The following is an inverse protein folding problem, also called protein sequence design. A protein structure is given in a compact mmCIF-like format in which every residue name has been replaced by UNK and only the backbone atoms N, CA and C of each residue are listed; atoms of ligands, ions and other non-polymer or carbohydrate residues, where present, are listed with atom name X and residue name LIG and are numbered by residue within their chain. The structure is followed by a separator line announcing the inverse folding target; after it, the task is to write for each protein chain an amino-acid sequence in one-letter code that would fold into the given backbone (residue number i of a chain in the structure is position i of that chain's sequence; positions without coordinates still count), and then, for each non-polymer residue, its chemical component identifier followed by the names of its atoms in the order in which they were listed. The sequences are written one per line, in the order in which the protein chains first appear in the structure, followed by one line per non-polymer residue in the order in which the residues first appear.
data_IF_280831533840
#
_entry.id   IF_280831533840
#
_cell.length_a   1.000
_cell.length_b   1.000
_cell.length_c   1.000
_cell.angle_alpha   90.00
_cell.angle_beta   90.00
_cell.angle_gamma   90.00
#
_symmetry.space_group_name_H-M   'P 1'
#
loop_
_entity.id
_entity.type
_entity.pdbx_description
1 polymer ?
#
# COMPACT_ATOMS: atom_id res chain seq x y z
N UNK A 1 -38.67 -11.84 30.28
CA UNK A 1 -37.54 -13.14 29.28
C UNK A 1 -36.48 -12.06 28.66
N UNK A 2 -35.36 -13.21 29.16
CA UNK A 2 -33.93 -12.28 28.82
C UNK A 2 -33.62 -12.53 27.25
N UNK A 3 -33.35 -11.55 26.58
CA UNK A 3 -33.11 -11.53 25.28
C UNK A 3 -31.97 -12.44 24.95
N UNK A 4 -32.25 -13.37 23.53
CA UNK A 4 -31.23 -14.32 23.27
C UNK A 4 -30.20 -13.46 22.39
N UNK A 5 -28.93 -14.07 22.27
CA UNK A 5 -27.79 -13.70 21.41
C UNK A 5 -28.37 -13.35 19.95
N UNK A 6 -29.49 -13.80 19.55
CA UNK A 6 -29.88 -13.41 18.22
C UNK A 6 -30.40 -12.03 18.06
N UNK A 7 -31.55 -11.61 19.01
CA UNK A 7 -32.24 -10.64 19.24
C UNK A 7 -31.60 -9.61 19.64
N UNK A 8 -30.08 -9.09 20.26
CA UNK A 8 -29.00 -8.51 20.15
C UNK A 8 -28.46 -8.22 19.07
N UNK A 9 -28.14 -9.60 18.01
CA UNK A 9 -27.39 -9.07 16.88
C UNK A 9 -28.53 -8.71 15.64
N UNK A 10 -30.09 -8.87 16.29
CA UNK A 10 -30.79 -8.06 14.97
C UNK A 10 -31.11 -6.48 15.81
N UNK A 11 -30.70 -6.40 16.79
CA UNK A 11 -31.14 -4.85 17.21
C UNK A 11 -29.61 -4.00 17.15
N UNK A 12 -28.32 -4.58 17.04
CA UNK A 12 -26.90 -4.31 16.42
C UNK A 12 -26.99 -4.08 15.11
N UNK A 13 -27.85 -4.83 13.94
CA UNK A 13 -27.76 -4.90 12.72
C UNK A 13 -28.59 -3.92 12.52
N UNK A 14 -29.91 -4.09 13.12
CA UNK A 14 -30.79 -2.90 12.98
C UNK A 14 -30.42 -1.00 13.06
N UNK A 15 -29.44 -1.19 14.48
CA UNK A 15 -29.14 0.09 14.61
C UNK A 15 -28.20 0.72 13.75
N UNK A 16 -27.31 -0.06 13.48
CA UNK A 16 -25.99 0.03 12.29
C UNK A 16 -26.62 0.87 11.33
N UNK A 17 -28.05 -0.14 10.52
CA UNK A 17 -28.25 0.30 9.28
C UNK A 17 -29.20 1.20 9.37
N UNK A 18 -29.69 1.82 10.48
CA UNK A 18 -30.52 3.13 10.75
C UNK A 18 -29.98 4.19 10.74
N UNK A 19 -28.69 4.18 11.80
CA UNK A 19 -27.74 5.18 11.60
C UNK A 19 -26.49 5.36 10.77
N UNK A 20 -26.27 4.49 9.66
CA UNK A 20 -25.97 4.33 8.04
C UNK A 20 -26.91 5.09 7.30
N UNK A 21 -28.79 4.69 7.15
CA UNK A 21 -29.45 5.53 6.63
C UNK A 21 -29.44 6.75 7.16
N UNK A 22 -29.37 7.32 8.71
CA UNK A 22 -29.47 8.87 9.19
C UNK A 22 -28.67 8.96 8.55
N UNK A 23 -27.21 8.56 8.73
CA UNK A 23 -26.11 9.17 8.18
C UNK A 23 -26.17 9.55 6.94
N UNK A 24 -26.25 8.61 6.09
CA UNK A 24 -27.23 9.32 4.69
C UNK A 24 -28.01 10.19 3.82
N UNK A 25 -28.99 9.89 4.78
CA UNK A 25 -30.11 11.16 4.73
C UNK A 25 -29.80 12.79 5.19
N UNK A 26 -29.01 12.37 6.01
CA UNK A 26 -28.27 13.42 7.11
C UNK A 26 -27.23 14.73 5.97
N UNK A 27 -26.20 13.55 5.24
CA UNK A 27 -25.35 14.01 4.00
C UNK A 27 -26.29 14.70 2.97
N UNK A 28 -27.30 13.95 2.40
CA UNK A 28 -27.98 14.54 1.28
C UNK A 28 -29.16 15.86 2.26
N UNK A 29 -29.22 16.09 3.31
CA UNK A 29 -29.87 16.99 3.84
C UNK A 29 -28.78 18.35 4.35
N UNK A 30 -27.77 18.20 4.67
CA UNK A 30 -26.73 18.99 4.54
C UNK A 30 -25.99 19.79 3.28
N UNK A 31 -26.90 20.56 3.15
CA UNK A 31 -26.30 21.22 1.77
C UNK A 31 -26.06 23.08 1.72
N UNK A 32 -25.16 22.98 3.53
CA UNK A 32 -24.33 23.86 3.74
C UNK A 32 -22.90 23.63 4.44
N UNK A 33 -22.05 24.55 4.56
CA UNK A 33 -21.06 24.72 4.73
C UNK A 33 -21.21 24.57 6.46
N UNK A 34 -20.14 24.30 7.57
CA UNK A 34 -20.49 24.25 9.18
C UNK A 34 -21.28 23.42 9.98
N UNK A 35 -22.25 22.97 9.30
CA UNK A 35 -23.52 22.06 10.26
C UNK A 35 -23.15 20.89 10.99
N UNK A 36 -22.79 21.08 12.32
CA UNK A 36 -22.41 19.70 13.28
C UNK A 36 -23.94 18.82 12.81
N UNK A 37 -23.49 17.57 12.72
CA UNK A 37 -24.66 16.53 13.01
C UNK A 37 -23.82 15.55 14.04
N UNK A 38 -24.95 15.24 15.30
CA UNK A 38 -24.59 14.31 16.60
C UNK A 38 -23.75 13.07 16.35
N UNK A 39 -23.70 12.71 15.38
CA UNK A 39 -23.59 11.25 14.83
C UNK A 39 -21.93 11.55 14.25
N UNK A 40 -21.08 12.68 14.58
CA UNK A 40 -19.91 12.48 14.38
C UNK A 40 -19.10 12.34 12.79
N UNK A 41 -19.94 12.04 11.66
CA UNK A 41 -18.88 12.62 10.69
C UNK A 41 -18.80 13.31 10.15
N UNK A 42 -17.45 14.09 9.43
CA UNK A 42 -16.54 14.79 9.55
C UNK A 42 -17.37 15.13 7.76
N UNK A 43 -18.21 16.00 7.42
CA UNK A 43 -18.84 16.45 6.24
C UNK A 43 -17.91 16.96 5.41
N UNK A 44 -17.58 16.85 4.21
CA UNK A 44 -16.63 17.39 3.16
C UNK A 44 -17.21 18.92 3.17
N UNK A 45 -16.22 20.06 2.95
CA UNK A 45 -16.21 21.10 3.05
C UNK A 45 -16.31 21.54 1.03
N UNK A 46 -17.37 21.16 0.75
CA UNK A 46 -17.48 21.41 -0.62
C UNK A 46 -19.14 22.34 -0.59
N UNK A 47 -18.93 23.40 -1.62
CA UNK A 47 -20.34 24.53 -1.92
C UNK A 47 -21.22 23.87 -2.91
N UNK A 48 -20.82 22.67 -3.47
CA UNK A 48 -21.67 21.92 -4.09
C UNK A 48 -22.62 20.76 -3.84
N UNK A 49 -23.77 20.84 -4.41
CA UNK A 49 -25.14 19.70 -4.15
C UNK A 49 -24.42 18.68 -4.53
N UNK A 50 -23.97 17.65 -3.17
CA UNK A 50 -23.15 16.43 -3.88
C UNK A 50 -25.20 15.56 -4.69
N UNK A 51 -24.04 15.44 -6.06
CA UNK A 51 -25.67 14.21 -6.46
C UNK A 51 -25.81 12.90 -5.74
N UNK A 52 -27.14 13.13 -5.62
CA UNK A 52 -27.37 11.29 -4.74
C UNK A 52 -26.90 10.41 -5.27
N UNK A 53 -26.56 10.73 -6.83
CA UNK A 53 -25.83 9.08 -7.65
C UNK A 53 -24.61 8.98 -7.33
N UNK A 54 -24.19 10.16 -6.53
CA UNK A 54 -22.22 9.67 -6.54
C UNK A 54 -22.34 9.56 -5.10
N UNK A 55 -23.38 9.86 -4.33
CA UNK A 55 -23.89 9.05 -2.77
C UNK A 55 -23.64 7.32 -3.20
N UNK A 56 -24.80 7.18 -3.57
CA UNK A 56 -25.06 5.72 -4.22
C UNK A 56 -24.10 5.28 -4.93
N UNK A 57 -23.56 5.73 -6.06
CA UNK A 57 -22.15 4.86 -6.20
C UNK A 57 -21.20 4.55 -5.40
N UNK A 58 -20.67 5.53 -4.64
CA UNK A 58 -19.65 5.43 -3.77
C UNK A 58 -20.24 4.45 -2.61
N UNK A 59 -20.61 4.06 -1.89
CA UNK A 59 -21.65 3.34 -1.51
C UNK A 59 -21.56 1.59 -2.05
N UNK A 60 -21.92 2.10 -3.49
CA UNK A 60 -21.89 0.63 -4.21
C UNK A 60 -20.61 0.37 -4.07
N UNK A 61 -19.41 1.20 -4.40
CA UNK A 61 -18.30 1.03 -4.49
C UNK A 61 -17.36 0.56 -3.25
N UNK A 62 -17.84 0.68 -2.18
CA UNK A 62 -17.66 0.68 -0.73
C UNK A 62 -18.10 -0.98 -0.23
N UNK A 63 -18.95 -0.92 -0.54
CA UNK A 63 -19.72 -2.75 -0.69
C UNK A 63 -19.08 -3.71 -1.20
N UNK A 64 -19.09 -3.26 -2.58
CA UNK A 64 -17.79 -4.01 -3.75
C UNK A 64 -16.66 -4.42 -3.12
N UNK A 65 -15.91 -3.27 -2.84
CA UNK A 65 -14.33 -3.82 -1.95
C UNK A 65 -14.79 -4.64 -0.63
N UNK A 66 -15.78 -4.67 0.17
CA UNK A 66 -15.66 -4.92 1.14
C UNK A 66 -16.02 -6.23 1.02
N UNK A 67 -16.82 -6.71 0.07
CA UNK A 67 -17.36 -8.13 -0.26
C UNK A 67 -16.34 -8.98 -0.19
N UNK A 68 -15.05 -9.14 -0.96
CA UNK A 68 -13.95 -9.56 -0.88
C UNK A 68 -13.20 -9.79 0.09
N UNK A 69 -12.89 -8.73 1.26
CA UNK A 69 -12.35 -9.28 2.34
C UNK A 69 -13.48 -9.75 3.59
N UNK A 70 -14.93 -9.58 3.55
CA UNK A 70 -15.35 -10.26 3.90
C UNK A 70 -15.47 -12.15 3.71
N UNK A 71 -15.82 -11.97 2.71
CA UNK A 71 -15.39 -13.56 2.06
C UNK A 71 -13.92 -14.04 2.38
N UNK A 72 -12.53 -13.28 2.43
CA UNK A 72 -11.02 -13.67 3.25
C UNK A 72 -11.70 -13.99 4.43
N UNK A 73 -12.24 -12.94 5.30
CA UNK A 73 -12.64 -13.00 6.57
C UNK A 73 -13.67 -14.28 7.18
N UNK A 74 -14.36 -14.77 5.87
CA UNK A 74 -15.30 -16.08 6.34
C UNK A 74 -13.99 -17.38 6.16
N UNK A 75 -13.24 -17.29 5.13
CA UNK A 75 -12.63 -18.86 5.22
C UNK A 75 -11.25 -18.73 5.97
N UNK A 76 -10.89 -17.43 6.34
CA UNK A 76 -10.00 -17.24 7.47
C UNK A 76 -10.56 -18.24 9.09
N UNK A 77 -11.97 -17.72 9.09
CA UNK A 77 -12.01 -17.82 10.61
C UNK A 77 -13.26 -19.45 10.83
N UNK A 78 -13.24 -20.04 9.68
CA UNK A 78 -13.95 -20.94 9.28
C UNK A 78 -13.44 -22.53 9.87
N UNK A 79 -13.58 -23.57 9.79
CA UNK A 79 -12.85 -24.44 10.23
C UNK A 79 -13.18 -25.31 9.08
N UNK A 80 -14.35 -25.72 8.14
CA UNK A 80 -13.86 -26.05 6.95
C UNK A 80 -14.53 -25.17 5.83
N UNK A 81 -14.49 -25.74 4.53
CA UNK A 81 -14.76 -24.53 3.49
C UNK A 81 -16.56 -23.62 3.36
N UNK A 82 -16.32 -22.44 3.35
CA UNK A 82 -17.70 -21.95 3.94
C UNK A 82 -18.40 -22.27 2.83
N UNK A 83 -19.84 -22.34 2.87
CA UNK A 83 -20.84 -22.60 1.80
C UNK A 83 -21.46 -21.23 1.31
N UNK A 84 -21.14 -20.42 2.50
CA UNK A 84 -21.66 -18.99 2.25
C UNK A 84 -20.69 -18.20 2.86
N UNK A 85 -21.53 -16.47 2.57
CA UNK A 85 -20.67 -14.89 2.77
C UNK A 85 -20.46 -15.06 4.37
N UNK A 86 -21.01 -15.65 5.20
CA UNK A 86 -20.93 -15.77 6.44
C UNK A 86 -20.23 -16.98 7.04
N UNK A 87 -19.39 -16.89 8.45
CA UNK A 87 -18.44 -18.24 8.78
C UNK A 87 -20.39 -18.84 9.84
N UNK A 88 -20.35 -20.02 9.63
CA UNK A 88 -21.34 -21.25 9.97
C UNK A 88 -21.12 -21.21 11.85
N UNK A 89 -19.63 -20.73 12.03
CA UNK A 89 -18.79 -20.81 12.82
C UNK A 89 -17.62 -20.40 13.24
N UNK A 90 -17.65 -19.63 14.15
CA UNK A 90 -15.88 -18.74 14.26
C UNK A 90 -15.08 -19.80 14.69
N UNK A 91 -13.75 -20.21 13.97
CA UNK A 91 -13.18 -21.15 13.97
C UNK A 91 -11.59 -20.39 14.11
N UNK A 92 -10.87 -20.32 15.18
CA UNK A 92 -9.41 -19.68 14.92
C UNK A 92 -8.25 -20.92 14.66
N UNK A 93 -8.82 -21.72 14.07
CA UNK A 93 -7.60 -22.58 14.58
C UNK A 93 -6.65 -22.96 13.12
N UNK A 94 -7.15 -22.32 11.78
CA UNK A 94 -6.20 -21.71 11.58
C UNK A 94 -5.21 -20.77 11.00
N UNK A 95 -5.36 -20.33 12.28
CA UNK A 95 -4.07 -18.99 12.95
C UNK A 95 -3.16 -19.61 13.51
N UNK A 96 -4.18 -20.82 14.50
CA UNK A 96 -3.39 -21.85 15.45
C UNK A 96 -1.98 -22.61 14.19
N UNK A 97 -2.70 -23.36 13.40
CA UNK A 97 -1.74 -24.09 12.66
C UNK A 97 -0.98 -23.49 12.08
N UNK A 98 -1.10 -22.24 11.21
CA UNK A 98 -0.10 -21.58 10.88
C UNK A 98 0.83 -20.62 11.53
N UNK A 99 0.72 -20.58 12.86
CA UNK A 99 1.25 -19.33 13.55
C UNK A 99 2.31 -20.59 14.89
N UNK A 100 1.53 -22.17 14.72
CA UNK A 100 2.99 -23.21 15.06
C UNK A 100 3.35 -23.93 14.18
N UNK A 101 3.49 -23.74 12.88
CA UNK A 101 3.86 -23.91 12.10
C UNK A 101 5.47 -23.14 11.80
N UNK A 102 6.67 -24.29 12.13
CA UNK A 102 7.82 -23.06 11.95
C UNK A 102 8.35 -22.55 10.13
N UNK A 103 7.70 -23.65 9.53
CA UNK A 103 7.96 -23.10 8.44
C UNK A 103 7.05 -21.77 8.15
N UNK A 104 5.70 -21.88 7.98
CA UNK A 104 4.82 -20.86 8.09
C UNK A 104 5.58 -19.62 8.06
N UNK A 105 6.06 -19.77 10.21
CA UNK A 105 6.88 -18.46 10.11
C UNK A 105 8.27 -17.96 10.01
N UNK A 106 8.92 -18.93 9.52
CA UNK A 106 10.48 -18.82 8.72
C UNK A 106 9.97 -17.56 7.72
N UNK A 107 9.37 -18.28 6.63
CA UNK A 107 8.96 -18.38 5.23
C UNK A 107 8.25 -16.51 5.46
N UNK A 108 7.26 -16.40 6.39
CA UNK A 108 6.44 -15.18 6.90
C UNK A 108 7.79 -13.96 7.11
N UNK A 109 8.49 -14.39 7.87
CA UNK A 109 9.83 -13.64 8.47
C UNK A 109 10.89 -13.46 7.24
N UNK A 110 10.92 -14.34 6.75
CA UNK A 110 11.88 -13.91 5.85
C UNK A 110 11.38 -13.11 4.65
N UNK A 111 10.29 -13.17 3.89
CA UNK A 111 9.54 -12.71 3.24
C UNK A 111 9.51 -10.69 3.70
N UNK A 112 8.89 -10.48 4.75
CA UNK A 112 8.77 -9.01 5.56
C UNK A 112 10.37 -8.58 5.48
N UNK A 113 11.47 -9.38 6.26
CA UNK A 113 12.38 -8.97 6.34
C UNK A 113 13.43 -8.68 4.88
N UNK A 114 13.39 -9.52 3.76
CA UNK A 114 13.32 -9.39 2.25
C UNK A 114 12.77 -8.00 1.75
N UNK A 115 11.67 -8.27 1.92
CA UNK A 115 10.52 -6.90 1.21
C UNK A 115 10.95 -5.65 1.60
N UNK A 116 10.72 -5.53 3.16
CA UNK A 116 11.20 -4.62 3.95
C UNK A 116 12.51 -3.73 3.75
N UNK A 117 13.65 -4.48 3.77
CA UNK A 117 14.87 -4.41 3.26
C UNK A 117 15.48 -4.00 2.00
N UNK A 118 14.18 -4.24 1.10
CA UNK A 118 14.51 -4.37 -0.45
C UNK A 118 14.24 -2.38 -0.52
N UNK A 119 12.77 -2.27 0.01
CA UNK A 119 12.10 -1.24 -0.22
C UNK A 119 12.87 0.10 0.44
N UNK A 120 13.81 -0.21 1.83
CA UNK A 120 14.62 0.40 2.20
C UNK A 120 15.77 1.07 1.47
N UNK A 121 16.56 0.06 1.12
CA UNK A 121 17.37 0.40 -0.06
C UNK A 121 16.87 1.47 -1.51
N UNK A 122 16.00 0.67 -1.67
CA UNK A 122 15.19 1.73 -3.01
C UNK A 122 14.60 2.99 -2.52
N UNK A 123 14.39 3.06 -1.66
CA UNK A 123 13.66 4.59 -0.76
C UNK A 123 15.33 5.03 -1.14
N UNK A 124 16.50 4.81 -0.53
CA UNK A 124 17.54 5.51 -0.21
C UNK A 124 18.23 5.63 -1.39
N UNK A 125 17.42 4.75 -2.94
CA UNK A 125 18.59 5.59 -3.99
C UNK A 125 17.67 6.49 -4.81
N UNK A 126 16.34 5.92 -4.62
CA UNK A 126 14.94 6.94 -4.91
C UNK A 126 15.10 8.16 -4.54
N UNK A 127 15.17 8.52 -3.03
CA UNK A 127 15.30 10.06 -2.84
C UNK A 127 16.09 10.84 -3.76
N UNK A 128 17.21 10.79 -3.98
CA UNK A 128 18.47 11.31 -4.46
C UNK A 128 18.18 11.65 -5.99
N UNK A 129 18.05 10.36 -6.31
CA UNK A 129 17.52 10.14 -7.81
C UNK A 129 16.16 10.94 -8.74
N UNK A 130 15.43 10.71 -7.60
CA UNK A 130 14.13 11.58 -8.24
C UNK A 130 14.75 13.15 -8.19
N UNK A 131 15.07 13.51 -6.80
CA UNK A 131 15.40 14.78 -6.73
C UNK A 131 16.25 15.67 -7.78
N UNK A 132 17.11 14.80 -8.42
CA UNK A 132 17.92 15.35 -9.46
C UNK A 132 17.09 15.68 -10.83
N UNK A 133 16.30 14.07 -10.99
CA UNK A 133 15.79 14.25 -12.11
C UNK A 133 14.12 15.06 -11.94
N UNK A 134 14.05 15.79 -11.13
CA UNK A 134 12.86 16.44 -11.20
C UNK A 134 13.62 18.02 -11.20
N UNK A 135 14.89 18.40 -10.42
CA UNK A 135 15.25 19.61 -10.43
C UNK A 135 16.46 20.31 -11.32
N UNK A 136 17.36 19.06 -11.68
CA UNK A 136 18.55 19.58 -12.70
C UNK A 136 18.20 19.04 -13.90
N UNK A 137 18.20 20.17 -14.99
CA UNK A 137 18.15 19.84 -16.44
C UNK A 137 19.57 19.46 -16.40
N UNK A 138 19.06 17.78 -16.71
CA UNK A 138 21.11 17.43 -17.62
C UNK A 138 20.51 16.66 -18.86
N UNK A 139 21.51 16.65 -19.75
CA UNK A 139 21.64 15.77 -20.54
C UNK A 139 20.81 14.37 -20.47
N UNK A 140 20.01 13.85 -21.02
CA UNK A 140 19.40 12.67 -21.46
C UNK A 140 18.49 12.38 -19.91
N UNK A 141 18.20 13.52 -19.17
CA UNK A 141 17.02 13.05 -17.61
C UNK A 141 15.75 12.68 -18.47
N UNK A 142 14.92 13.09 -19.75
CA UNK A 142 13.67 12.45 -20.00
C UNK A 142 14.11 11.03 -20.34
N UNK A 143 15.24 10.19 -21.10
CA UNK A 143 15.83 9.12 -21.07
C UNK A 143 15.50 8.35 -19.95
N UNK A 144 16.28 8.40 -19.52
CA UNK A 144 16.15 8.09 -17.69
C UNK A 144 15.32 7.85 -17.28
N UNK A 145 14.63 8.91 -16.75
CA UNK A 145 13.25 8.77 -16.25
C UNK A 145 12.03 7.74 -17.23
N UNK A 146 12.43 7.50 -18.50
CA UNK A 146 11.19 7.22 -19.86
C UNK A 146 12.19 5.35 -19.59
N UNK A 147 13.14 5.10 -18.62
CA UNK A 147 13.48 3.89 -19.18
C UNK A 147 13.01 3.61 -17.37
N UNK A 148 13.29 4.39 -15.92
CA UNK A 148 12.33 3.79 -14.81
C UNK A 148 11.22 3.64 -15.46
N UNK A 149 10.60 4.57 -16.02
CA UNK A 149 8.94 4.27 -16.39
C UNK A 149 8.79 2.62 -17.27
N UNK A 150 9.58 3.03 -18.10
CA UNK A 150 9.77 1.65 -19.08
C UNK A 150 9.76 0.04 -18.09
N UNK A 151 10.68 0.02 -17.10
CA UNK A 151 10.93 -0.92 -16.39
C UNK A 151 10.07 -1.60 -15.34
N UNK A 152 9.12 -0.34 -15.13
CA UNK A 152 7.83 -0.83 -14.20
C UNK A 152 7.11 -1.93 -15.19
N UNK A 153 7.02 -1.87 -16.60
CA UNK A 153 6.12 -2.14 -17.38
C UNK A 153 6.60 -3.58 -17.76
N UNK A 154 7.64 -3.93 -17.63
CA UNK A 154 8.58 -5.31 -18.04
C UNK A 154 7.90 -6.38 -17.14
N UNK A 155 7.43 -7.63 -17.88
CA UNK A 155 6.53 -8.62 -17.63
C UNK A 155 7.28 -9.54 -16.44
N UNK A 156 7.38 -8.88 -15.16
CA UNK A 156 8.41 -9.38 -13.98
C UNK A 156 8.66 -10.84 -14.30
N UNK A 157 7.37 -11.74 -14.21
CA UNK A 157 7.34 -13.39 -14.51
C UNK A 157 8.45 -14.01 -15.84
N UNK A 158 8.51 -13.06 -16.97
CA UNK A 158 9.43 -13.35 -17.84
C UNK A 158 11.18 -13.44 -17.38
N UNK A 159 11.45 -12.54 -16.54
CA UNK A 159 12.59 -12.21 -15.99
C UNK A 159 12.63 -13.48 -14.46
N UNK A 160 11.88 -14.69 -14.43
CA UNK A 160 12.33 -15.09 -13.24
C UNK A 160 13.44 -16.56 -13.29
N UNK A 161 13.34 -16.54 -14.96
CA UNK A 161 14.06 -17.92 -15.41
C UNK A 161 15.49 -17.13 -15.27
N UNK A 162 15.70 -15.89 -15.90
CA UNK A 162 17.31 -15.33 -16.04
C UNK A 162 17.67 -15.15 -14.67
N UNK A 163 16.98 -14.61 -13.61
CA UNK A 163 17.32 -14.60 -12.61
C UNK A 163 17.53 -15.72 -11.53
N UNK A 164 16.74 -16.52 -12.11
CA UNK A 164 17.16 -18.51 -11.27
C UNK A 164 19.01 -18.50 -12.01
N UNK A 165 19.33 -18.59 -13.24
CA UNK A 165 20.03 -18.90 -13.95
C UNK A 165 21.13 -17.81 -12.97
N UNK A 166 21.39 -16.62 -13.11
CA UNK A 166 22.22 -15.88 -12.70
C UNK A 166 22.22 -16.06 -11.02
N UNK A 167 21.59 -16.54 -10.52
CA UNK A 167 21.81 -16.81 -9.02
C UNK A 167 22.23 -17.96 -8.96
N UNK A 168 22.28 -18.95 -9.46
CA UNK A 168 22.55 -20.71 -9.61
C UNK A 168 24.20 -19.80 -10.09
N UNK A 169 24.76 -19.81 -11.05
CA UNK A 169 25.75 -18.91 -11.23
C UNK A 169 26.50 -18.32 -10.20
N UNK A 170 26.16 -17.54 -9.53
CA UNK A 170 26.85 -16.82 -8.14
C UNK A 170 26.78 -17.82 -7.23
N UNK A 171 25.91 -18.97 -7.15
CA UNK A 171 25.86 -19.53 -5.79
C UNK A 171 24.98 -18.97 -5.12
N UNK A 172 24.08 -18.29 -4.89
CA UNK A 172 22.84 -17.93 -3.97
C UNK A 172 21.65 -18.31 -4.34
N UNK A 173 21.05 -19.19 -5.18
CA UNK A 173 20.21 -19.45 -5.16
C UNK A 173 19.36 -20.30 -4.33
N UNK A 174 19.80 -20.60 -3.30
CA UNK A 174 19.24 -20.91 -2.28
C UNK A 174 19.40 -19.81 -0.82
N UNK A 175 20.12 -19.14 -1.46
CA UNK A 175 20.65 -17.92 0.06
C UNK A 175 18.97 -17.07 0.23
N UNK A 176 19.01 -16.85 1.66
CA UNK A 176 17.79 -16.02 1.95
C UNK A 176 17.87 -14.32 1.54
N UNK A 177 18.61 -14.39 0.55
CA UNK A 177 18.93 -12.91 0.24
C UNK A 177 19.19 -12.56 -1.50
N UNK A 178 18.67 -14.29 -2.08
CA UNK A 178 18.72 -14.57 -3.12
C UNK A 178 17.81 -13.69 -4.11
N UNK A 179 16.31 -13.17 -3.32
CA UNK A 179 15.19 -12.59 -3.91
C UNK A 179 15.68 -11.03 -3.53
N UNK A 180 16.91 -10.36 -3.10
CA UNK A 180 16.88 -9.21 -2.69
C UNK A 180 17.88 -8.30 -4.17
N UNK A 181 18.26 -9.07 -4.94
CA UNK A 181 18.37 -8.16 -6.15
C UNK A 181 17.24 -8.26 -7.25
N UNK A 182 16.40 -9.35 -7.29
CA UNK A 182 15.44 -9.10 -8.29
C UNK A 182 14.39 -8.06 -7.37
N UNK A 183 14.09 -8.07 -6.37
CA UNK A 183 12.99 -7.39 -5.65
C UNK A 183 13.66 -5.81 -5.97
N UNK A 184 15.09 -5.67 -5.90
CA UNK A 184 15.82 -4.07 -6.22
C UNK A 184 15.47 -3.72 -7.56
N UNK A 185 15.67 -4.25 -8.39
CA UNK A 185 14.76 -4.39 -9.90
C UNK A 185 13.64 -4.00 -10.31
N UNK A 186 12.47 -4.38 -9.37
CA UNK A 186 11.24 -3.47 -9.41
C UNK A 186 10.93 -2.45 -8.08
N UNK A 187 11.53 -2.44 -7.22
CA UNK A 187 11.67 -1.87 -6.27
C UNK A 187 12.14 -0.43 -6.48
N UNK A 188 13.05 -0.39 -6.68
CA UNK A 188 13.72 0.77 -7.12
C UNK A 188 13.15 1.84 -8.29
N UNK A 189 12.80 1.18 -9.10
CA UNK A 189 12.12 1.92 -10.49
C UNK A 189 11.09 2.77 -9.70
N UNK A 190 9.83 1.66 -8.99
CA UNK A 190 9.07 2.04 -8.06
C UNK A 190 8.74 3.27 -7.62
N UNK A 191 9.79 2.83 -6.50
CA UNK A 191 10.21 4.01 -5.71
C UNK A 191 10.22 5.69 -6.07
N UNK A 192 11.43 5.30 -7.23
CA UNK A 192 11.89 6.23 -8.31
C UNK A 192 10.83 7.35 -9.07
N UNK A 193 9.72 6.19 -9.15
CA UNK A 193 8.59 6.66 -9.81
C UNK A 193 7.64 7.66 -8.86
N UNK A 194 7.33 6.69 -7.53
CA UNK A 194 6.79 7.95 -6.59
C UNK A 194 7.59 8.85 -6.39
N UNK A 195 8.98 9.15 -6.17
CA UNK A 195 9.66 10.13 -5.32
C UNK A 195 9.60 11.04 -6.43
N UNK A 196 9.69 10.89 -7.85
CA UNK A 196 9.35 12.03 -8.78
C UNK A 196 8.13 12.89 -8.72
N UNK A 197 6.51 11.62 -8.90
CA UNK A 197 5.74 12.63 -8.33
C UNK A 197 5.51 13.10 -7.07
N UNK A 198 5.95 12.73 -5.86
CA UNK A 198 5.72 13.42 -4.81
C UNK A 198 7.07 14.87 -5.13
N UNK A 199 8.06 14.87 -5.37
CA UNK A 199 8.55 16.43 -5.96
C UNK A 199 8.27 16.92 -7.05
N UNK A 200 7.70 16.80 -7.85
CA UNK A 200 6.89 17.59 -8.87
C UNK A 200 6.35 18.33 -8.38
N UNK A 201 5.60 18.34 -6.95
CA UNK A 201 4.47 19.03 -6.59
C UNK A 201 5.36 19.84 -5.30
N UNK A 202 6.37 19.49 -5.13
CA UNK A 202 7.39 20.02 -4.19
C UNK A 202 7.02 21.98 -3.90
N UNK A 203 7.34 22.33 -2.97
CA UNK A 203 7.63 24.50 -2.91
C UNK A 203 8.78 24.55 -3.31
N UNK A 204 9.22 24.28 -4.56
CA UNK A 204 10.56 24.43 -4.69
C UNK A 204 11.24 25.77 -4.21
N UNK A 205 10.54 27.06 -4.12
CA UNK A 205 11.23 28.35 -3.88
C UNK A 205 11.80 28.39 -2.52
N UNK A 206 11.54 27.26 -1.69
CA UNK A 206 12.06 27.11 0.00
C UNK A 206 13.75 26.20 -0.37
N UNK A 207 13.47 25.72 -1.29
CA UNK A 207 15.07 24.87 -1.65
C UNK A 207 15.92 26.19 -2.40
N UNK A 208 15.79 26.97 -3.04
CA UNK A 208 16.33 27.86 -3.43
C UNK A 208 16.37 28.98 -2.37
N UNK A 209 16.04 29.15 -1.47
CA UNK A 209 16.15 29.92 -0.20
C UNK A 209 17.55 29.28 0.67
N UNK A 210 17.25 27.86 0.54
CA UNK A 210 18.28 26.98 1.68
C UNK A 210 19.59 26.78 0.95
N UNK A 211 19.50 27.05 -0.65
CA UNK A 211 20.81 27.16 -1.56
C UNK A 211 21.54 28.82 -1.54
N UNK A 212 20.49 29.69 -0.98
CA UNK A 212 21.01 30.97 -1.32
C UNK A 212 21.98 31.04 0.32
N UNK A 213 21.42 30.19 1.37
CA UNK A 213 22.07 30.55 2.47
C UNK A 213 23.32 29.28 2.51
N UNK A 214 23.77 28.68 0.88
CA UNK A 214 24.88 28.25 0.87
C UNK A 214 25.19 26.54 1.29
N UNK A 215 23.76 26.15 1.72
CA UNK A 215 24.00 24.47 1.63
C UNK A 215 24.27 23.74 0.73
N UNK A 216 24.87 22.95 1.36
CA UNK A 216 26.03 21.79 0.86
C UNK A 216 24.70 20.73 0.03
N UNK A 217 24.68 20.05 -0.85
CA UNK A 217 24.37 19.07 -1.74
C UNK A 217 23.19 17.80 -0.47
N UNK A 218 24.12 17.27 0.40
CA UNK A 218 23.72 16.62 1.59
C UNK A 218 22.34 17.41 2.12
N UNK A 219 23.14 18.22 2.67
CA UNK A 219 22.24 19.50 3.41
C UNK A 219 20.89 19.91 3.31
N UNK A 220 21.25 20.32 1.80
CA UNK A 220 19.86 20.67 0.73
C UNK A 220 18.76 18.87 0.75
N UNK A 221 19.04 17.52 0.92
CA UNK A 221 18.16 16.68 0.83
C UNK A 221 18.02 16.82 2.62
N UNK A 222 18.77 16.88 2.99
CA UNK A 222 18.18 16.90 4.92
C UNK A 222 17.26 18.21 5.25
N UNK A 223 17.62 19.18 4.92
CA UNK A 223 17.23 20.77 5.62
C UNK A 223 15.76 20.68 4.75
N UNK A 224 15.58 20.71 3.41
CA UNK A 224 14.27 20.70 2.49
C UNK A 224 14.22 19.29 2.11
N UNK A 225 14.07 18.38 1.68
CA UNK A 225 13.63 17.30 1.10
C UNK A 225 12.98 16.48 2.10
N UNK A 226 13.30 16.37 3.51
CA UNK A 226 13.42 15.26 4.44
C UNK A 226 12.15 16.07 5.23
N UNK A 227 11.95 17.11 5.51
CA UNK A 227 10.72 17.82 5.87
C UNK A 227 9.43 18.73 5.14
N UNK A 228 9.55 18.79 3.97
CA UNK A 228 8.91 19.59 2.85
C UNK A 228 8.48 18.56 2.13
N UNK A 229 8.75 17.52 1.55
CA UNK A 229 8.82 16.16 1.61
C UNK A 229 8.38 14.95 2.00
N UNK A 230 8.70 15.28 3.46
CA UNK A 230 8.65 14.18 4.51
C UNK A 230 6.85 13.58 4.14
N UNK A 231 6.19 14.05 4.06
CA UNK A 231 4.41 13.31 4.32
C UNK A 231 4.48 12.44 3.33
N UNK A 232 5.32 12.79 2.06
CA UNK A 232 5.07 12.01 0.62
C UNK A 232 5.70 10.95 0.31
N UNK A 233 7.18 11.36 1.13
CA UNK A 233 8.12 10.31 1.07
C UNK A 233 7.85 9.10 1.93
N UNK A 234 6.75 9.19 3.08
CA UNK A 234 7.00 8.62 3.78
C UNK A 234 5.30 7.31 3.50
N UNK A 235 4.57 8.42 2.62
CA UNK A 235 3.63 7.46 1.58
C UNK A 235 4.26 6.69 0.81
N UNK A 236 5.19 7.16 0.00
CA UNK A 236 6.08 6.35 -0.88
C UNK A 236 6.75 5.31 -0.29
N UNK A 237 7.58 5.36 0.91
CA UNK A 237 8.10 3.98 1.58
C UNK A 237 7.02 3.10 1.95
N UNK A 238 5.69 3.21 2.35
CA UNK A 238 4.75 2.43 2.74
C UNK A 238 4.44 1.68 1.56
N UNK A 239 3.64 2.56 0.57
CA UNK A 239 3.54 1.93 -0.71
C UNK A 239 4.31 0.95 -1.47
N UNK A 240 5.72 1.56 -1.13
CA UNK A 240 6.92 0.47 -1.86
C UNK A 240 6.94 -0.94 -0.83
N UNK A 241 7.05 -0.98 0.13
CA UNK A 241 6.69 -2.02 1.19
C UNK A 241 5.56 -2.77 1.28
N UNK A 242 4.68 -2.24 0.75
CA UNK A 242 3.36 -3.33 0.34
C UNK A 242 3.49 -4.28 -0.79
N UNK A 243 3.92 -3.34 -1.79
CA UNK A 243 4.31 -4.08 -2.80
C UNK A 243 5.28 -5.03 -3.10
N UNK A 244 6.46 -4.83 -2.13
CA UNK A 244 7.49 -5.84 -2.37
C UNK A 244 7.03 -6.95 -0.93
N UNK A 245 6.09 -6.75 -0.46
CA UNK A 245 5.71 -8.08 0.48
C UNK A 245 4.64 -8.76 -0.44
N UNK A 246 4.45 -8.30 -1.62
CA UNK A 246 3.13 -8.94 -2.25
C UNK A 246 3.86 -9.66 -3.31
N UNK A 247 5.01 -9.86 -3.78
CA UNK A 247 5.58 -10.31 -4.43
C UNK A 247 6.18 -12.04 -4.34
N UNK A 248 4.64 -13.31 -4.03
CA UNK A 248 4.73 -14.04 -3.92
C UNK A 248 4.85 -14.71 -5.47
N UNK A 249 5.12 -14.99 -6.26
CA UNK A 249 5.47 -15.44 -8.10
C UNK A 249 6.92 -15.22 -7.82
N UNK A 250 7.58 -14.29 -7.96
CA UNK A 250 9.15 -14.33 -7.14
C UNK A 250 9.83 -15.34 -6.23
N UNK A 251 8.86 -15.07 -5.27
CA UNK A 251 9.77 -16.30 -4.15
C UNK A 251 9.11 -17.58 -4.48
N UNK A 252 8.07 -17.77 -5.09
CA UNK A 252 7.59 -19.20 -4.98
C UNK A 252 8.74 -19.46 -6.41
N UNK A 253 9.13 -18.98 -7.27
CA UNK A 253 10.08 -19.34 -8.33
C UNK A 253 11.43 -19.51 -7.96
N UNK A 254 11.53 -18.72 -6.90
CA UNK A 254 13.46 -18.54 -6.72
C UNK A 254 13.67 -19.33 -5.22
N UNK A 255 12.62 -19.89 -4.37
CA UNK A 255 12.93 -20.50 -3.21
C UNK A 255 12.42 -21.80 -3.38
N UNK A 256 12.63 -22.54 -4.62
CA UNK A 256 11.46 -23.71 -4.57
C UNK A 256 11.80 -25.11 -4.27
N UNK A 257 13.14 -24.95 -3.76
CA UNK A 257 13.88 -26.02 -2.75
C UNK A 257 13.86 -26.11 -1.52
N UNK A 258 12.44 -26.51 -1.08
CA UNK A 258 11.75 -27.53 0.00
C UNK A 258 10.74 -27.81 0.00
#
# INVERSE_FOLDING_TARGET
MIPTVRSRLVAAAASFLLGFAVANVAILLVTGPDRWLLVGVLVADTPRRLSLWAVLGLEVLAVFTALPLLWTFTVATSSQAPSGLWPEGISWSAFDTVLSDATYRRATATSVLVGVTAAVIAMLVAVPAGFVLVRRPFRGGRVVYGLVVAALLAPLVAFAGPWADQLLDLGWFDHRWSLLLPMLGVTVPLATWFVVTVARNAPWHLLDSVRADGATRGQQLRTFAVPALGPGLLLSSVLVVVVACHDVVLGAALSASE
#
